data_IF_750550662346
#
_entry.id   IF_750550662346
#
_cell.length_a   1.000
_cell.length_b   1.000
_cell.length_c   1.000
_cell.angle_alpha   90.00
_cell.angle_beta   90.00
_cell.angle_gamma   90.00
#
_symmetry.space_group_name_H-M   'P 1'
#
loop_
_entity.id
_entity.type
_entity.pdbx_description
1 polymer ?
#
# COMPACT_ATOMS: atom_id res chain seq x y z
N UNK A 1 1.02 -24.67 -16.21
CA UNK A 1 -0.37 -23.73 -16.94
C UNK A 1 -1.11 -23.22 -15.47
N UNK A 2 -1.27 -23.65 -14.26
CA UNK A 2 -1.77 -23.15 -13.32
C UNK A 2 -1.38 -21.58 -13.33
N UNK A 3 -0.07 -21.88 -13.01
CA UNK A 3 0.62 -20.43 -12.28
C UNK A 3 0.66 -19.55 -13.13
N UNK A 4 0.43 -19.80 -14.41
CA UNK A 4 0.14 -18.37 -15.13
C UNK A 4 -1.22 -17.51 -15.60
N UNK A 5 -1.99 -18.04 -14.48
CA UNK A 5 -3.50 -17.26 -14.77
C UNK A 5 -3.08 -16.77 -12.87
N UNK A 6 -2.06 -16.65 -12.40
CA UNK A 6 -2.30 -15.90 -11.56
C UNK A 6 -2.45 -13.96 -11.84
N UNK A 7 -3.28 -13.62 -11.18
CA UNK A 7 -3.36 -12.18 -11.81
C UNK A 7 -2.64 -11.11 -10.86
N UNK A 8 -1.64 -10.39 -11.05
CA UNK A 8 -0.93 -9.09 -10.44
C UNK A 8 -1.80 -8.18 -10.19
N UNK A 9 -2.85 -7.65 -11.14
CA UNK A 9 -3.69 -6.41 -10.91
C UNK A 9 -2.98 -5.51 -12.48
N UNK A 10 -3.46 -4.16 -11.62
CA UNK A 10 -2.86 -3.23 -12.88
C UNK A 10 -2.40 -1.83 -11.87
N UNK A 11 -1.56 -2.51 -10.41
CA UNK A 11 -0.89 -1.73 -9.71
C UNK A 11 -2.26 -1.49 -8.62
N UNK A 12 -1.90 -0.92 -7.44
CA UNK A 12 -2.98 -1.10 -5.76
C UNK A 12 -2.59 0.29 -5.87
N UNK A 13 -1.84 1.35 -6.05
CA UNK A 13 -1.88 2.80 -5.14
C UNK A 13 -0.61 3.32 -5.54
N UNK A 14 -0.21 4.16 -4.66
CA UNK A 14 0.96 5.59 -4.87
C UNK A 14 1.66 5.84 -3.47
N UNK A 15 1.82 6.42 -3.38
CA UNK A 15 2.91 6.84 -1.92
C UNK A 15 3.82 8.15 -2.25
N UNK A 16 3.22 9.11 -0.97
CA UNK A 16 4.53 10.34 -0.86
C UNK A 16 4.90 10.19 0.78
N UNK A 17 5.99 10.20 0.99
CA UNK A 17 6.42 10.40 2.23
C UNK A 17 7.51 11.55 2.10
N UNK A 18 6.14 12.61 2.76
CA UNK A 18 6.65 14.17 2.99
C UNK A 18 7.40 14.34 4.12
N UNK A 19 8.68 15.33 4.36
CA UNK A 19 8.63 15.76 5.28
C UNK A 19 8.34 17.05 5.10
N UNK A 20 7.66 17.39 6.50
CA UNK A 20 6.90 18.73 6.62
C UNK A 20 6.88 19.91 7.78
N UNK A 21 6.89 20.84 7.93
CA UNK A 21 7.36 22.06 8.78
C UNK A 21 6.34 21.62 10.29
N UNK A 22 5.51 21.12 10.17
CA UNK A 22 4.11 20.93 11.38
C UNK A 22 3.30 19.75 11.23
N UNK A 23 2.74 19.80 11.83
CA UNK A 23 1.40 18.16 12.20
C UNK A 23 0.06 19.11 11.05
N UNK A 24 -0.42 18.28 10.37
CA UNK A 24 -1.55 18.34 10.18
C UNK A 24 -2.66 18.62 10.87
N UNK A 25 -3.23 19.94 10.85
CA UNK A 25 -4.57 20.18 12.16
C UNK A 25 -5.44 19.59 11.08
N UNK A 26 -6.59 18.84 11.49
CA UNK A 26 -7.82 18.17 10.87
C UNK A 26 -8.58 18.94 11.22
N UNK A 27 -9.63 19.39 10.15
CA UNK A 27 -10.31 19.99 10.56
C UNK A 27 -11.96 18.98 10.99
N UNK A 28 -11.61 18.11 11.15
CA UNK A 28 -12.95 17.29 11.61
C UNK A 28 -12.51 16.87 13.00
N UNK A 29 -11.55 17.06 14.07
CA UNK A 29 -11.42 16.75 15.37
C UNK A 29 -9.86 17.82 15.52
N UNK A 30 -10.46 18.57 15.72
CA UNK A 30 -9.16 19.76 15.72
C UNK A 30 -8.52 19.64 17.37
N UNK A 31 -9.29 19.74 18.50
CA UNK A 31 -9.52 19.16 19.63
C UNK A 31 -8.82 18.16 20.26
N UNK A 32 -8.55 17.23 18.82
CA UNK A 32 -8.52 15.66 19.83
C UNK A 32 -6.87 15.69 19.74
N UNK A 33 -6.26 15.37 20.92
CA UNK A 33 -4.61 15.08 21.20
C UNK A 33 -4.37 13.87 20.48
N UNK A 34 -4.50 13.25 20.34
CA UNK A 34 -4.76 11.59 19.93
C UNK A 34 -5.10 11.55 18.02
N UNK A 35 -5.39 12.77 17.24
CA UNK A 35 -5.73 12.34 16.14
C UNK A 35 -4.51 12.04 15.19
N UNK A 36 -3.15 12.53 15.69
CA UNK A 36 -1.87 11.51 14.46
C UNK A 36 -1.66 10.03 15.62
N UNK A 37 -2.42 9.69 16.14
CA UNK A 37 -1.71 8.47 16.82
C UNK A 37 -2.14 7.27 15.88
N UNK A 38 -3.04 7.29 15.03
CA UNK A 38 -3.68 6.54 13.76
C UNK A 38 -3.66 6.63 12.33
N UNK A 39 -4.24 6.20 11.75
CA UNK A 39 -4.09 6.85 10.16
C UNK A 39 -5.43 7.39 10.06
N UNK A 40 -5.13 8.27 9.32
CA UNK A 40 -6.62 9.41 8.76
C UNK A 40 -7.29 8.60 7.43
N UNK A 41 -8.06 8.35 7.32
CA UNK A 41 -8.75 8.11 5.85
C UNK A 41 -9.55 9.44 5.40
N UNK A 42 -8.88 10.02 4.36
CA UNK A 42 -8.92 11.10 4.04
C UNK A 42 -10.29 10.94 2.56
N UNK A 43 -11.35 10.22 2.78
CA UNK A 43 -12.49 9.64 2.02
C UNK A 43 -13.98 9.99 2.56
N UNK A 44 -14.30 11.39 1.98
CA UNK A 44 -15.59 11.48 2.68
C UNK A 44 -16.57 10.65 2.94
N UNK A 45 -16.37 9.89 2.04
CA UNK A 45 -18.26 9.52 1.21
C UNK A 45 -17.55 7.74 0.53
N UNK A 46 -18.68 6.63 0.66
CA UNK A 46 -18.27 5.92 -0.03
C UNK A 46 -18.12 6.20 -1.33
N UNK A 47 -19.46 7.13 -1.78
CA UNK A 47 -19.41 7.37 -3.16
C UNK A 47 -18.07 8.57 -3.58
N UNK A 48 -17.91 8.80 -3.23
CA UNK A 48 -15.79 9.71 -3.13
C UNK A 48 -15.13 8.23 -3.36
N UNK A 49 -15.24 7.30 -3.08
CA UNK A 49 -14.12 6.10 -3.14
C UNK A 49 -14.76 5.40 -4.34
N UNK A 50 -15.91 5.13 -4.91
CA UNK A 50 -16.60 4.63 -5.36
C UNK A 50 -15.97 5.54 -7.45
N UNK A 51 -16.04 6.61 -7.03
CA UNK A 51 -15.36 7.91 -8.10
C UNK A 51 -14.27 7.26 -8.26
N UNK A 52 -13.36 6.99 -7.36
CA UNK A 52 -11.68 6.78 -7.38
C UNK A 52 -11.43 5.38 -8.00
N UNK A 53 -12.18 4.29 -7.61
CA UNK A 53 -12.47 3.21 -8.02
C UNK A 53 -12.74 3.34 -9.38
N UNK A 54 -14.03 3.69 -9.84
CA UNK A 54 -14.49 3.98 -11.29
C UNK A 54 -13.29 5.15 -12.39
N UNK A 55 -12.09 5.92 -12.31
CA UNK A 55 -11.43 6.35 -12.45
C UNK A 55 -10.14 4.99 -12.54
N UNK A 56 -10.14 4.51 -12.20
CA UNK A 56 -9.12 3.48 -11.74
C UNK A 56 -9.33 2.44 -12.86
N UNK A 57 -10.48 1.97 -12.53
CA UNK A 57 -11.35 0.73 -13.75
C UNK A 57 -10.82 0.86 -15.01
N UNK A 58 -10.99 2.42 -15.41
CA UNK A 58 -10.61 3.02 -16.63
C UNK A 58 -9.48 3.64 -17.35
N UNK A 59 -8.38 2.56 -16.12
CA UNK A 59 -6.81 2.83 -16.56
C UNK A 59 -5.96 4.14 -16.20
N UNK A 60 -7.41 5.52 -15.58
CA UNK A 60 -6.55 6.47 -15.03
C UNK A 60 -6.43 6.61 -13.30
N UNK A 61 -5.81 7.49 -13.40
CA UNK A 61 -5.12 7.82 -11.70
C UNK A 61 -6.57 8.50 -11.45
N UNK A 62 -7.09 8.36 -10.01
CA UNK A 62 -7.91 9.37 -9.45
C UNK A 62 -8.37 10.21 -9.70
N UNK A 63 -8.93 11.16 -9.66
CA UNK A 63 -9.11 12.64 -10.00
C UNK A 63 -9.11 13.29 -8.70
N UNK A 64 -9.77 12.73 -7.29
CA UNK A 64 -9.82 12.66 -6.19
C UNK A 64 -9.39 11.86 -5.29
N UNK A 65 -7.96 11.43 -5.40
CA UNK A 65 -7.56 10.11 -4.67
C UNK A 65 -7.85 9.91 -2.99
N UNK A 66 -8.82 8.65 -2.89
CA UNK A 66 -8.66 8.50 -1.54
C UNK A 66 -7.23 7.90 -0.80
N UNK A 67 -7.08 8.80 0.32
CA UNK A 67 -6.06 9.00 0.83
C UNK A 67 -5.36 8.52 2.65
N UNK A 68 -4.64 8.16 2.80
CA UNK A 68 -4.50 7.45 3.93
C UNK A 68 -3.14 8.01 4.60
N UNK A 69 -3.27 9.23 5.52
CA UNK A 69 -2.32 10.12 6.42
C UNK A 69 -1.84 9.35 7.46
N UNK A 70 -0.40 9.19 7.57
CA UNK A 70 0.28 8.82 8.47
C UNK A 70 1.27 9.76 9.29
N UNK A 71 1.76 9.83 10.26
CA UNK A 71 2.39 11.07 10.93
C UNK A 71 3.32 10.33 12.35
N UNK A 72 4.02 9.42 11.85
CA UNK A 72 4.71 8.37 12.56
C UNK A 72 5.64 9.70 13.86
N UNK A 73 6.27 10.52 13.53
CA UNK A 73 6.19 11.73 14.15
C UNK A 73 6.01 12.10 15.25
N UNK A 74 4.57 12.26 15.20
CA UNK A 74 3.42 12.42 16.40
C UNK A 74 4.04 11.78 17.55
N UNK A 75 3.98 9.85 17.13
CA UNK A 75 4.32 8.96 18.24
C UNK A 75 5.58 9.06 18.18
N UNK A 76 6.77 9.31 17.47
CA UNK A 76 8.34 8.68 17.90
C UNK A 76 8.81 9.72 17.12
N UNK A 77 9.24 10.84 18.19
CA UNK A 77 10.13 12.38 17.57
C UNK A 77 11.34 11.64 16.96
N UNK A 78 11.87 10.39 17.33
CA UNK A 78 13.16 10.00 16.34
C UNK A 78 13.23 9.88 15.17
N UNK A 79 12.01 10.24 14.78
CA UNK A 79 12.20 10.02 13.09
C UNK A 79 12.25 11.12 12.48
N UNK A 80 12.24 12.38 13.28
CA UNK A 80 11.87 13.63 13.12
C UNK A 80 12.85 14.77 14.15
N UNK A 81 13.78 14.89 14.38
CA UNK A 81 14.66 15.86 15.39
C UNK A 81 14.81 17.00 15.37
N UNK A 82 14.78 17.42 14.25
CA UNK A 82 14.69 19.12 14.35
C UNK A 82 13.42 19.87 14.66
N UNK A 83 12.46 19.52 14.81
CA UNK A 83 11.46 19.73 15.41
C UNK A 83 10.35 19.87 13.63
N UNK A 84 10.88 19.72 12.96
CA UNK A 84 9.71 19.26 11.48
C UNK A 84 9.16 17.89 12.10
N UNK A 85 8.07 16.95 10.74
CA UNK A 85 7.44 16.52 11.02
C UNK A 85 7.80 15.33 9.40
N UNK A 86 7.56 13.88 9.82
CA UNK A 86 7.07 12.98 8.65
C UNK A 86 5.58 13.08 8.45
N UNK A 87 5.04 12.87 7.20
CA UNK A 87 3.78 12.56 6.52
C UNK A 87 3.94 11.33 5.76
N UNK A 88 3.22 10.62 5.90
CA UNK A 88 3.41 9.56 4.96
C UNK A 88 1.81 9.60 4.46
N UNK A 89 1.49 9.39 3.25
CA UNK A 89 0.05 9.58 2.43
C UNK A 89 0.26 8.39 1.58
N UNK A 90 -0.72 7.44 2.01
CA UNK A 90 -0.54 6.68 0.89
C UNK A 90 -2.20 6.80 -0.09
N UNK A 91 -2.38 6.97 -1.20
CA UNK A 91 -3.59 7.04 -2.03
C UNK A 91 -3.88 5.49 -2.69
N UNK A 92 -4.75 5.40 -2.49
CA UNK A 92 -5.46 4.14 -3.39
C UNK A 92 -5.76 3.92 -4.93
N UNK A 93 -6.00 2.85 -5.49
CA UNK A 93 -6.19 3.05 -6.85
C UNK A 93 -5.12 3.56 -8.07
N UNK A 94 -4.14 3.70 -8.26
CA UNK A 94 -3.16 4.30 -9.07
C UNK A 94 -2.89 3.31 -9.85
N UNK A 95 -2.87 2.86 -11.00
CA UNK A 95 -2.77 2.11 -11.99
C UNK A 95 -1.65 2.19 -12.67
N UNK A 96 -1.07 1.11 -12.68
CA UNK A 96 0.84 0.77 -13.39
C UNK A 96 0.56 1.19 -14.90
N UNK A 97 -0.44 0.45 -15.51
CA UNK A 97 -0.69 0.70 -16.86
C UNK A 97 -1.57 1.79 -17.38
N UNK A 98 -1.16 3.02 -17.92
CA UNK A 98 -2.17 3.85 -17.45
C UNK A 98 -2.87 3.79 -19.08
N UNK A 99 -4.22 4.08 -19.68
CA UNK A 99 -5.21 3.90 -20.73
C UNK A 99 -4.24 4.62 -21.52
N UNK A 100 -4.44 6.45 -21.42
CA UNK A 100 -3.70 7.27 -22.15
C UNK A 100 -1.61 7.01 -22.90
N UNK A 101 -1.42 5.52 -22.35
CA UNK A 101 -0.42 5.31 -22.59
C UNK A 101 0.93 6.47 -21.94
N UNK A 102 0.70 7.43 -21.03
CA UNK A 102 1.29 8.31 -20.42
C UNK A 102 2.18 7.61 -19.37
N UNK A 103 3.73 7.66 -19.71
CA UNK A 103 4.29 7.38 -18.66
C UNK A 103 4.67 7.40 -16.81
N UNK A 104 4.76 6.98 -15.85
CA UNK A 104 4.86 7.69 -14.53
C UNK A 104 6.11 8.34 -14.87
N UNK A 105 6.84 8.10 -14.67
CA UNK A 105 8.19 9.00 -14.68
C UNK A 105 7.64 10.40 -15.18
N UNK A 106 6.72 10.91 -16.22
CA UNK A 106 6.68 11.88 -16.16
C UNK A 106 5.52 12.48 -15.88
N UNK A 107 4.24 11.79 -15.03
CA UNK A 107 3.38 12.22 -14.27
C UNK A 107 3.76 12.60 -12.58
N UNK A 108 4.51 11.42 -11.93
CA UNK A 108 4.91 11.36 -10.89
C UNK A 108 4.07 12.76 -9.66
N UNK A 109 4.97 13.24 -10.32
CA UNK A 109 4.70 14.88 -9.62
C UNK A 109 3.22 15.88 -9.12
N UNK A 110 2.95 15.48 -10.68
CA UNK A 110 1.45 15.93 -10.86
C UNK A 110 0.76 15.44 -9.68
N UNK A 111 0.29 14.03 -9.93
CA UNK A 111 0.06 12.70 -8.90
C UNK A 111 0.09 13.13 -7.73
N UNK A 112 1.58 12.97 -7.30
CA UNK A 112 1.70 13.54 -5.55
C UNK A 112 1.01 14.68 -5.03
N UNK A 113 0.84 15.42 -6.02
CA UNK A 113 0.74 16.97 -5.75
C UNK A 113 -1.22 16.89 -5.42
N UNK A 114 -1.76 16.13 -6.13
CA UNK A 114 -2.92 15.77 -6.26
C UNK A 114 -3.02 15.01 -4.46
N UNK A 115 -2.09 14.11 -4.25
CA UNK A 115 -2.36 13.56 -3.38
C UNK A 115 -2.19 14.18 -1.75
N UNK A 116 -1.51 15.27 -1.76
CA UNK A 116 -1.15 16.20 -1.09
C UNK A 116 -2.24 17.25 -0.77
N UNK A 117 -2.63 17.69 -1.81
CA UNK A 117 -4.12 18.62 -2.03
C UNK A 117 -5.15 17.90 -1.55
N UNK A 118 -5.09 16.75 -1.32
CA UNK A 118 -6.52 16.08 -0.33
C UNK A 118 -6.00 16.58 1.03
N UNK A 119 -4.41 16.43 1.49
CA UNK A 119 -4.44 16.79 2.67
C UNK A 119 -4.91 17.77 2.77
N UNK A 120 -4.62 19.12 2.33
CA UNK A 120 -4.70 20.40 2.35
C UNK A 120 -6.33 20.84 2.56
N UNK A 121 -7.18 20.37 1.96
CA UNK A 121 -8.34 20.03 1.74
C UNK A 121 -8.97 19.61 3.45
N UNK A 122 -8.40 18.91 3.86
CA UNK A 122 -8.77 18.43 5.22
C UNK A 122 -8.00 18.97 6.36
N UNK A 123 -6.81 19.55 6.30
CA UNK A 123 -5.94 20.14 7.12
C UNK A 123 -5.38 21.30 6.50
N UNK A 124 -6.42 22.26 6.04
CA UNK A 124 -5.97 23.32 5.48
C UNK A 124 -4.31 24.34 6.04
N UNK A 125 -4.03 24.15 7.44
CA UNK A 125 -2.40 24.78 7.74
C UNK A 125 -1.26 24.01 6.91
N UNK A 126 -1.87 22.88 6.21
CA UNK A 126 -0.77 21.91 5.26
C UNK A 126 -0.37 22.82 4.18
N UNK A 127 -1.03 24.12 3.82
CA UNK A 127 -0.32 24.59 3.08
C UNK A 127 1.18 25.42 3.12
N UNK A 128 1.76 25.22 1.80
CA UNK A 128 2.90 25.88 2.09
C UNK A 128 4.10 25.06 3.16
N UNK A 129 3.81 24.08 3.84
CA UNK A 129 4.51 23.48 5.01
C UNK A 129 5.54 21.99 4.24
N UNK A 130 5.00 21.81 2.85
CA UNK A 130 5.85 21.10 2.59
C UNK A 130 7.22 21.39 2.40
N UNK A 131 8.76 20.65 3.01
CA UNK A 131 10.03 21.15 2.48
C UNK A 131 10.29 20.01 1.41
N UNK A 132 9.75 18.74 1.58
CA UNK A 132 10.29 17.99 0.56
C UNK A 132 9.59 16.26 0.95
N UNK A 133 9.42 15.86 -0.81
CA UNK A 133 8.39 14.73 -0.58
C UNK A 133 9.59 13.56 -1.30
N UNK A 134 9.47 12.29 -0.66
CA UNK A 134 10.02 10.99 -1.56
C UNK A 134 8.70 10.49 -2.12
N UNK A 135 8.51 10.63 -3.63
CA UNK A 135 7.59 9.85 -4.24
C UNK A 135 7.65 8.47 -5.07
N UNK A 136 6.75 7.64 -4.61
CA UNK A 136 6.86 6.01 -4.95
C UNK A 136 5.48 5.92 -5.77
N UNK A 137 5.59 6.11 -7.08
CA UNK A 137 4.42 5.47 -7.92
C UNK A 137 4.59 4.60 -8.58
N UNK A 138 3.58 3.55 -8.98
CA UNK A 138 3.96 1.85 -9.19
C UNK A 138 5.17 1.58 -9.90
N UNK A 139 5.36 2.68 -10.97
CA UNK A 139 6.42 1.79 -11.44
C UNK A 139 7.99 2.16 -10.39
N UNK A 140 7.96 2.88 -9.28
CA UNK A 140 9.02 3.61 -8.47
C UNK A 140 9.35 2.34 -7.74
N UNK A 141 7.70 1.62 -7.26
CA UNK A 141 7.12 0.98 -6.34
C UNK A 141 8.06 -0.71 -6.87
N UNK A 142 7.85 -0.93 -8.73
CA UNK A 142 8.29 -1.93 -9.34
C UNK A 142 10.21 -2.19 -9.20
N UNK A 143 10.59 -1.05 -9.59
CA UNK A 143 11.94 -0.84 -10.51
C UNK A 143 12.37 -1.05 -8.88
N UNK A 144 11.75 -0.36 -7.47
CA UNK A 144 13.17 -0.32 -6.19
C UNK A 144 12.69 -1.70 -5.76
N UNK A 145 11.57 -2.33 -5.43
CA UNK A 145 11.13 -3.37 -4.84
C UNK A 145 10.85 -4.39 -5.35
N UNK A 146 11.02 -4.73 -6.64
CA UNK A 146 10.70 -5.81 -7.56
C UNK A 146 9.58 -6.50 -7.24
N UNK A 147 8.93 -5.46 -6.76
CA UNK A 147 7.30 -5.70 -6.90
C UNK A 147 6.48 -5.32 -8.29
N UNK A 148 5.88 -6.38 -8.88
CA UNK A 148 5.42 -6.77 -10.14
C UNK A 148 4.14 -5.69 -9.80
N UNK A 149 4.34 -5.07 -11.12
CA UNK A 149 3.04 -3.71 -11.21
C UNK A 149 2.54 -2.62 -10.49
N UNK A 150 3.72 -2.65 -9.02
CA UNK A 150 3.37 -1.96 -7.62
C UNK A 150 2.69 -2.70 -7.03
N UNK A 151 2.42 -3.79 -6.82
CA UNK A 151 0.87 -3.83 -6.13
C UNK A 151 1.74 -4.88 -4.70
N UNK A 152 2.09 -3.89 -3.62
CA UNK A 152 2.02 -4.62 -2.64
C UNK A 152 1.55 -5.67 -1.82
N UNK A 153 0.78 -6.21 -2.08
CA UNK A 153 -0.12 -7.55 -2.11
C UNK A 153 0.36 -8.32 -3.02
N UNK A 154 1.24 -8.36 -3.85
CA UNK A 154 1.97 -9.04 -4.68
C UNK A 154 1.22 -10.40 -5.91
N UNK A 155 0.39 -10.43 -5.38
CA UNK A 155 -1.11 -10.59 -6.02
C UNK A 155 -2.28 -10.75 -6.39
N UNK A 156 -3.15 -9.97 -7.13
CA UNK A 156 -4.70 -9.77 -6.83
C UNK A 156 -5.51 -9.99 -5.56
N UNK A 157 -6.24 -9.19 -4.77
CA UNK A 157 -7.00 -9.29 -3.58
C UNK A 157 -8.38 -9.77 -4.28
N UNK A 158 -8.80 -10.07 -5.69
CA UNK A 158 -10.02 -10.65 -6.16
C UNK A 158 -9.98 -11.83 -4.86
N UNK A 159 -11.67 -12.33 -5.08
CA UNK A 159 -12.55 -13.48 -4.88
C UNK A 159 -11.85 -14.98 -4.69
N UNK A 160 -11.26 -14.77 -6.23
CA UNK A 160 -10.80 -15.83 -6.80
C UNK A 160 -9.12 -16.24 -6.52
N UNK A 161 -8.26 -15.25 -5.48
CA UNK A 161 -6.77 -15.08 -5.53
C UNK A 161 -6.72 -14.90 -3.75
N UNK A 162 -8.28 -14.87 -3.26
CA UNK A 162 -7.71 -14.65 -1.58
C UNK A 162 -8.07 -16.32 -1.11
N UNK A 163 -7.88 -15.94 0.71
CA UNK A 163 -8.01 -16.54 1.46
C UNK A 163 -7.20 -18.11 0.97
N UNK A 164 -8.21 -19.04 0.90
CA UNK A 164 -7.25 -20.81 0.34
C UNK A 164 -6.77 -20.67 -1.10
N UNK A 165 -7.54 -19.36 -1.61
CA UNK A 165 -7.08 -19.75 -3.24
C UNK A 165 -5.86 -19.13 -3.46
N UNK A 166 -5.14 -18.50 -2.81
CA UNK A 166 -4.32 -17.46 -2.53
C UNK A 166 -2.72 -18.40 -2.31
N UNK A 167 -2.01 -18.50 -3.04
CA UNK A 167 -1.68 -17.58 -4.52
C UNK A 167 -2.23 -18.50 -5.28
N UNK A 168 -2.34 -19.79 -4.98
CA UNK A 168 -3.60 -21.07 -5.91
C UNK A 168 -3.74 -22.03 -4.52
N UNK A 169 -4.69 -22.70 -4.84
CA UNK A 169 -4.88 -23.99 -4.05
C UNK A 169 -4.29 -24.67 -3.90
N UNK A 170 -3.25 -25.26 -4.44
CA UNK A 170 -2.50 -26.14 -4.81
C UNK A 170 -0.73 -25.97 -3.84
N UNK A 171 -0.86 -24.03 -3.69
CA UNK A 171 0.02 -23.65 -3.18
C UNK A 171 -0.51 -22.86 -1.69
N UNK A 172 -1.58 -22.93 -1.43
CA UNK A 172 -2.19 -22.26 -0.22
C UNK A 172 -1.54 -22.69 1.11
N UNK A 173 -1.12 -23.76 1.47
CA UNK A 173 -0.83 -24.46 1.97
C UNK A 173 0.83 -24.44 2.58
N UNK A 174 1.57 -22.87 2.16
CA UNK A 174 3.11 -22.63 2.14
C UNK A 174 3.71 -23.96 1.40
N UNK A 175 3.82 -25.05 0.99
CA UNK A 175 4.78 -26.11 -0.17
C UNK A 175 3.90 -25.10 -0.87
N UNK A 176 5.01 -25.65 -2.61
CA UNK A 176 5.72 -25.63 -3.56
C UNK A 176 5.64 -27.12 -4.05
N UNK A 177 5.77 -27.08 -5.89
CA UNK A 177 5.99 -28.67 -6.17
C UNK A 177 7.84 -28.49 -6.03
N UNK A 178 8.20 -27.51 -5.76
CA UNK A 178 9.68 -27.88 -5.48
C UNK A 178 10.30 -28.35 -4.54
N UNK A 179 10.74 -29.22 -4.19
CA UNK A 179 11.13 -29.81 -3.01
C UNK A 179 12.36 -29.22 -2.35
N UNK A 180 11.70 -29.00 -0.50
CA UNK A 180 12.31 -28.01 0.24
C UNK A 180 12.07 -26.85 -0.34
N UNK A 181 11.02 -26.20 -1.01
CA UNK A 181 10.86 -24.56 -1.16
C UNK A 181 9.39 -24.51 -1.05
N UNK A 182 9.62 -23.35 -0.17
CA UNK A 182 8.56 -22.77 0.65
C UNK A 182 7.82 -21.60 0.13
N UNK A 183 6.38 -20.88 0.68
CA UNK A 183 6.28 -19.68 0.54
C UNK A 183 5.53 -19.36 1.93
N UNK A 184 6.22 -17.70 2.00
CA UNK A 184 5.72 -17.50 3.35
C UNK A 184 5.76 -15.97 3.13
N UNK A 185 5.27 -15.06 2.05
CA UNK A 185 4.50 -13.66 1.74
C UNK A 185 3.86 -13.44 1.49
N UNK A 186 3.08 -11.87 1.64
CA UNK A 186 2.28 -11.28 1.35
C UNK A 186 1.49 -11.89 0.67
N UNK A 187 1.77 -12.57 -0.86
CA UNK A 187 1.24 -13.37 -1.84
C UNK A 187 0.53 -14.80 -1.43
N UNK A 188 0.51 -15.41 -0.04
CA UNK A 188 -0.04 -16.34 0.85
C UNK A 188 -1.39 -16.04 1.66
N UNK A 189 -2.17 -16.88 1.84
CA UNK A 189 -3.10 -16.98 3.38
C UNK A 189 -1.93 -16.39 4.13
N UNK A 190 -2.72 -15.41 5.28
CA UNK A 190 -3.91 -15.08 5.30
C UNK A 190 -4.34 -13.85 4.44
N UNK A 191 -3.43 -13.22 3.67
CA UNK A 191 -3.39 -12.23 2.97
C UNK A 191 -2.22 -11.56 2.91
N UNK A 192 -2.13 -10.22 2.27
CA UNK A 192 -0.94 -9.42 1.89
C UNK A 192 -1.17 -8.70 3.46
N UNK A 193 0.40 -7.45 3.63
CA UNK A 193 0.60 -6.58 4.49
C UNK A 193 1.40 -7.41 5.21
N UNK A 194 1.73 -6.81 6.81
CA UNK A 194 3.20 -6.91 7.07
C UNK A 194 3.22 -7.55 8.77
N UNK A 195 2.06 -8.71 9.03
CA UNK A 195 1.51 -8.95 10.15
C UNK A 195 2.51 -9.94 10.44
N UNK A 196 3.10 -10.96 9.68
CA UNK A 196 3.66 -12.00 9.75
C UNK A 196 3.35 -13.78 9.93
N UNK A 197 1.77 -13.80 9.77
CA UNK A 197 1.32 -15.00 9.63
C UNK A 197 1.27 -16.45 8.66
N UNK A 198 1.89 -16.06 7.11
CA UNK A 198 2.37 -16.26 6.44
C UNK A 198 3.83 -16.95 6.38
N UNK A 199 4.42 -16.12 7.17
CA UNK A 199 5.87 -16.73 7.76
C UNK A 199 5.89 -17.55 9.10
N UNK A 200 5.08 -17.43 10.03
CA UNK A 200 4.26 -18.06 11.06
C UNK A 200 4.37 -19.42 10.79
N UNK A 201 3.04 -19.60 9.55
CA UNK A 201 2.45 -20.73 8.89
C UNK A 201 3.57 -21.46 8.59
N UNK A 202 4.10 -20.88 7.20
CA UNK A 202 5.80 -21.76 6.95
C UNK A 202 6.08 -22.28 7.48
N UNK A 203 6.79 -21.68 8.69
CA UNK A 203 7.61 -22.13 9.43
C UNK A 203 7.24 -23.45 10.28
N UNK A 204 5.58 -23.28 10.74
CA UNK A 204 5.05 -24.65 11.10
C UNK A 204 5.15 -25.61 10.25
N UNK A 205 4.29 -25.65 8.72
CA UNK A 205 4.54 -26.60 7.69
C UNK A 205 5.90 -27.34 7.98
N UNK A 206 6.88 -26.10 7.96
CA UNK A 206 8.34 -27.06 7.34
C UNK A 206 8.97 -27.72 8.68
N UNK A 207 8.77 -26.84 10.03
CA UNK A 207 9.00 -27.66 11.45
C UNK A 207 8.09 -29.11 11.24
N UNK A 208 7.12 -29.05 11.08
CA UNK A 208 6.22 -30.65 11.04
C UNK A 208 6.57 -31.87 9.86
N UNK A 209 6.79 -30.94 9.05
CA UNK A 209 7.62 -31.93 7.44
C UNK A 209 8.94 -32.62 8.02
N UNK A 210 10.03 -31.53 8.78
CA UNK A 210 11.10 -32.27 9.44
C UNK A 210 10.88 -32.65 10.94
N UNK A 211 10.02 -33.08 11.89
CA UNK A 211 9.96 -33.48 12.64
C UNK A 211 10.10 -34.82 12.37
N UNK A 212 11.39 -35.37 13.06
CA UNK A 212 12.10 -36.53 13.06
C UNK A 212 10.84 -37.32 13.68
N UNK A 213 10.15 -38.32 13.10
CA UNK A 213 10.02 -39.61 13.79
C UNK A 213 11.05 -40.57 14.18
N UNK A 214 11.13 -39.68 15.44
CA UNK A 214 11.73 -41.25 16.27
C UNK A 214 10.68 -41.92 16.40
N UNK A 215 11.09 -43.73 16.26
CA UNK A 215 10.16 -44.85 16.35
C UNK A 215 9.24 -45.13 15.08
#
# INVERSE_FOLDING_TARGET
QKVKNIHVGNGFGMVIRCAVKELPQYTAAPEDPYIHNGIQLLAPSVQYMKNAIGDYTKGFPPEKPAALAMTFSAIDPDVAIDGNHTMFVWAQWHPYELANGMNWDDIREKEAQKIYDVVVDYAPNMKDKLIDWYIQSPLDIERKHGLLRGNVMHVEMSFDQMFMFRPIPEMSQYETPIENLYLSSASCHPGGGVFGAAGLNAATVILNKHKKKWF
#
